data_IF_002548306780
#
_entry.id   IF_002548306780
#
_cell.length_a   1.000
_cell.length_b   1.000
_cell.length_c   1.000
_cell.angle_alpha   90.00
_cell.angle_beta   90.00
_cell.angle_gamma   90.00
#
_symmetry.space_group_name_H-M   'P 1'
#
loop_
_entity.id
_entity.type
_entity.pdbx_description
1 polymer ?
#
# COMPACT_ATOMS: atom_id res chain seq x y z
N UNK A 1 3.89 -21.88 -5.07
CA UNK A 1 4.59 -20.65 -5.94
C UNK A 1 4.64 -19.55 -5.63
N UNK A 2 5.37 -18.63 -5.46
CA UNK A 2 5.77 -17.80 -4.78
C UNK A 2 5.06 -16.62 -6.05
N UNK A 3 4.44 -15.48 -5.89
CA UNK A 3 3.80 -14.67 -6.99
C UNK A 3 5.05 -13.77 -7.02
N UNK A 4 5.45 -13.68 -8.05
CA UNK A 4 6.53 -12.73 -8.44
C UNK A 4 5.78 -11.06 -8.53
N UNK A 5 6.55 -10.17 -7.95
CA UNK A 5 5.70 -8.73 -7.92
C UNK A 5 5.91 -8.34 -9.12
N UNK A 6 4.92 -7.59 -9.85
CA UNK A 6 5.00 -6.59 -11.05
C UNK A 6 5.29 -5.23 -11.01
N UNK A 7 6.19 -4.96 -11.00
CA UNK A 7 6.62 -3.34 -10.85
C UNK A 7 5.25 -2.36 -12.09
N UNK A 8 4.74 -1.23 -10.10
CA UNK A 8 3.96 -0.33 -11.27
C UNK A 8 4.65 0.71 -11.48
N UNK A 9 3.89 1.18 -12.64
CA UNK A 9 4.39 2.42 -13.02
C UNK A 9 4.43 3.91 -11.80
N UNK A 10 3.46 3.67 -11.20
CA UNK A 10 3.10 4.56 -9.82
C UNK A 10 4.18 4.51 -8.90
N UNK A 11 5.36 3.30 -8.74
CA UNK A 11 6.19 3.50 -8.00
C UNK A 11 7.29 4.97 -7.65
N UNK A 12 7.56 5.57 -9.19
CA UNK A 12 8.52 6.66 -9.52
C UNK A 12 7.82 7.99 -8.61
N UNK A 13 6.65 8.01 -9.09
CA UNK A 13 5.75 8.90 -8.55
C UNK A 13 5.62 9.23 -6.98
N UNK A 14 5.41 8.36 -6.60
CA UNK A 14 4.64 7.92 -5.12
C UNK A 14 6.25 7.60 -4.09
N UNK A 15 7.61 7.48 -4.73
CA UNK A 15 8.85 8.27 -4.44
C UNK A 15 8.99 9.41 -4.40
N UNK A 16 9.03 10.08 -5.21
CA UNK A 16 8.85 11.75 -4.98
C UNK A 16 7.75 12.30 -4.46
N UNK A 17 6.08 11.75 -4.46
CA UNK A 17 5.74 12.48 -3.46
C UNK A 17 6.12 12.34 -2.37
N UNK A 18 6.02 11.32 -1.32
CA UNK A 18 6.52 11.02 -0.16
C UNK A 18 7.52 11.42 0.12
N UNK A 19 8.65 12.49 -0.79
CA UNK A 19 9.56 13.45 -0.39
C UNK A 19 9.11 14.89 0.05
N UNK A 20 8.28 15.13 -0.97
CA UNK A 20 7.69 16.18 -1.13
C UNK A 20 6.86 16.89 -0.60
N UNK A 21 5.90 16.09 0.47
CA UNK A 21 4.95 16.00 0.85
C UNK A 21 4.84 15.46 2.28
N UNK A 22 4.32 16.14 3.14
CA UNK A 22 4.19 15.71 4.73
C UNK A 22 3.23 14.38 4.59
N UNK A 23 2.54 14.44 3.82
CA UNK A 23 1.24 13.38 3.59
C UNK A 23 0.81 13.28 2.17
N UNK A 24 0.84 11.78 1.63
CA UNK A 24 0.40 11.60 0.31
C UNK A 24 -0.34 10.06 0.47
N UNK A 25 -1.60 10.25 -0.30
CA UNK A 25 -2.83 9.38 -0.33
C UNK A 25 -3.24 8.53 -1.56
N UNK A 26 -2.62 7.22 -1.57
CA UNK A 26 -3.25 6.70 -2.91
C UNK A 26 -4.65 6.25 -2.73
N UNK A 27 -5.34 6.48 -4.18
CA UNK A 27 -6.44 6.17 -4.20
C UNK A 27 -6.47 5.07 -5.47
N UNK A 28 -7.61 4.50 -5.77
CA UNK A 28 -7.83 3.44 -6.97
C UNK A 28 -8.78 2.40 -6.35
N UNK A 29 -9.15 1.56 -7.20
CA UNK A 29 -10.28 0.65 -7.49
C UNK A 29 -9.91 -0.32 -5.98
N UNK A 30 -11.03 -1.16 -5.47
CA UNK A 30 -10.24 -2.34 -4.55
C UNK A 30 -10.21 -3.71 -5.35
N UNK A 31 -8.77 -4.52 -4.46
CA UNK A 31 -8.14 -5.18 -4.62
C UNK A 31 -7.23 -4.44 -6.14
N UNK A 32 -6.84 -3.19 -6.30
CA UNK A 32 -6.18 -2.98 -7.15
C UNK A 32 -4.43 -3.14 -6.83
N UNK A 33 -4.40 -3.75 -5.96
CA UNK A 33 -2.52 -3.60 -5.00
C UNK A 33 -2.32 -2.70 -4.73
N UNK A 34 -3.48 -1.69 -4.06
CA UNK A 34 -2.75 -0.66 -3.44
C UNK A 34 -1.89 -1.21 -2.24
N UNK A 35 -2.08 -1.71 -1.31
CA UNK A 35 -1.23 -1.89 0.20
C UNK A 35 0.18 -2.89 -0.42
N UNK A 36 0.05 -3.61 -1.31
CA UNK A 36 1.19 -4.79 -2.07
C UNK A 36 2.06 -3.51 -2.64
N UNK A 37 1.63 -2.46 -3.27
CA UNK A 37 2.41 -1.47 -3.17
C UNK A 37 3.37 -0.38 -2.71
N UNK A 38 2.24 0.03 -1.96
CA UNK A 38 2.80 0.87 -0.12
C UNK A 38 3.85 -0.18 0.38
N UNK A 39 3.49 -1.73 0.81
CA UNK A 39 4.10 -2.16 1.58
C UNK A 39 5.58 -2.45 0.93
N UNK A 40 5.70 -2.88 -0.17
CA UNK A 40 6.90 -3.12 -0.94
C UNK A 40 7.92 -1.83 -0.84
N UNK A 41 7.12 -0.26 -0.98
CA UNK A 41 8.10 0.84 -1.32
C UNK A 41 8.31 1.27 0.02
N UNK A 42 7.65 1.36 0.76
CA UNK A 42 7.68 2.03 2.30
C UNK A 42 8.18 0.90 3.41
N UNK A 43 7.70 -0.72 3.19
CA UNK A 43 7.67 -1.22 4.36
C UNK A 43 8.72 -1.78 5.77
N UNK A 44 10.00 -0.89 4.53
CA UNK A 44 11.17 -1.33 5.43
C UNK A 44 11.31 0.28 6.05
N UNK A 45 10.32 1.36 5.92
CA UNK A 45 10.98 2.91 6.53
C UNK A 45 9.98 3.12 7.20
N UNK A 46 8.72 2.62 7.10
CA UNK A 46 7.31 3.35 7.82
C UNK A 46 6.60 1.63 8.04
N UNK A 47 5.86 2.15 9.56
CA UNK A 47 5.12 1.09 9.84
C UNK A 47 3.61 1.20 8.99
N UNK A 48 3.08 -0.38 8.66
CA UNK A 48 2.37 -0.51 8.20
C UNK A 48 0.90 -0.16 9.41
N UNK A 49 0.26 0.30 8.92
CA UNK A 49 -1.56 0.48 10.38
C UNK A 49 -2.60 0.59 9.23
N UNK A 50 -3.69 -0.40 9.66
CA UNK A 50 -4.76 -0.87 8.98
C UNK A 50 -5.51 0.03 9.79
N UNK A 51 -6.81 0.81 9.32
CA UNK A 51 -7.57 1.54 9.85
C UNK A 51 -8.80 0.90 9.93
N UNK A 52 -9.05 -0.06 9.24
CA UNK A 52 -9.84 -1.05 9.01
C UNK A 52 -10.29 -1.65 10.30
N UNK A 53 -11.18 -1.84 10.75
CA UNK A 53 -12.06 -2.18 11.79
C UNK A 53 -11.07 -3.70 11.90
N UNK A 54 -10.47 -4.63 13.20
CA UNK A 54 -9.80 -5.76 13.13
C UNK A 54 -11.31 -6.24 12.97
N UNK A 55 -11.36 -7.34 12.15
CA UNK A 55 -12.10 -8.01 11.38
C UNK A 55 -13.29 -9.00 12.35
N UNK A 56 -13.73 -8.35 12.84
CA UNK A 56 -14.67 -9.31 13.75
C UNK A 56 -15.47 -10.30 13.04
N UNK A 57 -14.79 -11.52 12.87
CA UNK A 57 -14.91 -12.69 12.24
C UNK A 57 -16.35 -12.88 12.99
N UNK A 58 -17.50 -12.13 12.66
CA UNK A 58 -18.96 -12.72 13.45
C UNK A 58 -18.79 -14.01 12.42
N UNK A 59 -19.09 -15.43 13.28
CA UNK A 59 -19.18 -16.55 12.32
C UNK A 59 -20.28 -16.56 11.70
N UNK A 60 -20.62 -17.16 10.72
CA UNK A 60 -21.97 -17.23 9.47
C UNK A 60 -21.47 -17.95 8.16
#
# INVERSE_FOLDING_TARGET
MGTRYIPRTLEPVLRRAARDFPAVVVTGPRQAGKTTLLTRLFGRRARYVSLEAPDVRAAA
#
